data_IF_061778451646
#
_entry.id   IF_061778451646
#
_cell.length_a   1.000
_cell.length_b   1.000
_cell.length_c   1.000
_cell.angle_alpha   90.00
_cell.angle_beta   90.00
_cell.angle_gamma   90.00
#
_symmetry.space_group_name_H-M   'P 1'
#
loop_
_entity.id
_entity.type
_entity.pdbx_description
1 polymer ?
#
# COMPACT_ATOMS: atom_id res chain seq x y z
N UNK A 1 21.04 12.36 -24.44
CA UNK A 1 21.09 13.23 -22.99
C UNK A 1 19.61 12.51 -22.12
N UNK A 2 18.65 13.62 -22.47
CA UNK A 2 17.35 13.68 -22.18
C UNK A 2 16.69 12.10 -21.47
N UNK A 3 16.54 11.64 -22.15
CA UNK A 3 16.41 10.37 -21.80
C UNK A 3 16.65 9.19 -20.98
N UNK A 4 17.98 9.50 -20.69
CA UNK A 4 19.40 9.19 -20.14
C UNK A 4 19.06 9.09 -18.64
N UNK A 5 19.14 10.43 -18.22
CA UNK A 5 18.70 11.07 -16.90
C UNK A 5 16.89 10.51 -16.38
N UNK A 6 16.39 10.87 -17.22
CA UNK A 6 14.99 10.13 -16.76
C UNK A 6 14.88 8.76 -16.60
N UNK A 7 16.25 7.78 -17.24
CA UNK A 7 16.02 6.89 -16.88
C UNK A 7 16.69 6.16 -15.61
N UNK A 8 18.13 6.95 -15.29
CA UNK A 8 18.95 7.00 -14.68
C UNK A 8 17.85 7.20 -12.90
N UNK A 9 17.22 8.43 -13.03
CA UNK A 9 15.86 8.43 -11.66
C UNK A 9 15.29 7.54 -11.56
N UNK A 10 14.42 7.13 -12.72
CA UNK A 10 13.77 5.80 -11.90
C UNK A 10 14.58 4.52 -12.01
N UNK A 11 15.83 4.42 -12.36
CA UNK A 11 16.37 3.17 -11.86
C UNK A 11 16.96 3.35 -10.17
N UNK A 12 16.96 4.31 -10.13
CA UNK A 12 17.78 5.14 -8.69
C UNK A 12 16.56 4.78 -8.03
N UNK A 13 15.32 5.33 -8.44
CA UNK A 13 13.65 4.93 -7.41
C UNK A 13 13.93 3.42 -7.08
N UNK A 14 13.88 2.62 -8.09
CA UNK A 14 13.79 1.17 -8.38
C UNK A 14 14.72 0.51 -7.02
N UNK A 15 15.95 0.97 -7.42
CA UNK A 15 17.18 0.86 -6.06
C UNK A 15 16.92 0.55 -5.26
N UNK A 16 16.19 2.07 -4.86
CA UNK A 16 15.91 2.39 -3.21
C UNK A 16 14.88 1.99 -2.82
N UNK A 17 14.01 1.55 -3.55
CA UNK A 17 12.53 1.22 -3.17
C UNK A 17 12.59 -0.65 -2.87
N UNK A 18 13.68 -1.03 -3.28
CA UNK A 18 13.89 -2.27 -3.49
C UNK A 18 15.19 -2.90 -1.96
N UNK A 19 15.69 -2.04 -1.57
CA UNK A 19 16.53 -2.07 -0.28
C UNK A 19 15.39 -2.69 1.04
N UNK A 20 14.22 -1.80 0.98
CA UNK A 20 13.35 -2.19 2.04
C UNK A 20 12.38 -3.09 1.85
N UNK A 21 11.51 -2.69 0.53
CA UNK A 21 10.27 -3.51 0.28
C UNK A 21 11.15 -5.45 0.07
N UNK A 22 12.13 -5.50 -0.48
CA UNK A 22 12.90 -6.96 -1.06
C UNK A 22 12.42 -7.95 0.64
N UNK A 23 13.08 -7.28 1.51
CA UNK A 23 13.11 -8.02 2.70
C UNK A 23 11.50 -8.59 2.97
N UNK A 24 10.74 -7.74 3.14
CA UNK A 24 8.76 -8.31 3.41
C UNK A 24 8.33 -9.11 2.10
N UNK A 25 8.87 -8.97 1.07
CA UNK A 25 8.19 -10.29 -0.04
C UNK A 25 9.12 -11.20 0.36
N UNK A 26 10.17 -11.06 0.55
CA UNK A 26 11.29 -12.21 1.11
C UNK A 26 10.82 -13.38 2.00
N UNK A 27 10.18 -13.04 2.95
CA UNK A 27 9.68 -13.52 4.45
C UNK A 27 8.53 -13.86 3.90
N UNK A 28 7.01 -13.21 3.41
CA UNK A 28 6.08 -13.76 3.04
C UNK A 28 6.01 -14.94 1.97
N UNK A 29 6.85 -14.75 1.02
CA UNK A 29 7.24 -16.44 0.16
C UNK A 29 7.81 -16.72 1.26
N UNK A 30 8.79 -17.17 2.11
CA UNK A 30 9.28 -17.94 3.03
C UNK A 30 8.35 -18.27 3.80
N UNK A 31 7.46 -17.94 4.50
CA UNK A 31 6.15 -18.13 5.12
C UNK A 31 5.31 -19.04 4.80
N UNK A 32 4.94 -18.56 3.17
CA UNK A 32 4.33 -19.92 2.61
C UNK A 32 4.95 -20.98 1.90
N UNK A 33 6.26 -20.80 1.60
CA UNK A 33 6.79 -22.13 1.41
C UNK A 33 6.65 -22.94 2.54
N UNK A 34 6.78 -22.65 3.46
CA UNK A 34 7.03 -23.70 4.89
C UNK A 34 5.39 -23.95 5.32
N UNK A 35 4.53 -23.30 5.19
CA UNK A 35 2.93 -23.66 5.05
C UNK A 35 2.59 -24.76 4.76
N UNK A 36 3.05 -24.72 3.13
CA UNK A 36 3.23 -25.96 2.40
C UNK A 36 4.08 -27.22 2.50
N UNK A 37 5.45 -27.30 3.16
CA UNK A 37 5.95 -28.01 3.51
C UNK A 37 5.13 -28.75 4.85
N UNK A 38 4.85 -28.21 6.04
CA UNK A 38 4.31 -28.31 6.95
C UNK A 38 2.72 -28.81 7.00
N UNK A 39 2.25 -28.41 5.49
CA UNK A 39 1.18 -28.85 5.26
C UNK A 39 0.65 -29.29 3.48
N UNK A 40 1.04 -30.64 3.24
CA UNK A 40 1.59 -30.96 1.96
C UNK A 40 0.76 -31.56 1.47
N UNK A 41 -0.63 -31.93 2.10
CA UNK A 41 -1.61 -32.86 1.48
C UNK A 41 -2.69 -31.79 1.62
N UNK A 42 -2.91 -30.62 2.10
CA UNK A 42 -4.35 -29.50 2.21
C UNK A 42 -4.00 -29.42 0.62
N UNK A 43 -3.44 -28.53 -0.45
CA UNK A 43 -3.32 -28.52 -1.44
C UNK A 43 -2.89 -29.27 -2.51
N UNK A 44 -3.46 -29.63 -4.02
CA UNK A 44 -2.50 -30.15 -5.13
C UNK A 44 -1.90 -29.13 -5.65
N UNK A 45 -0.96 -29.92 -6.67
CA UNK A 45 0.14 -29.21 -7.46
C UNK A 45 -0.55 -27.70 -8.01
N UNK A 46 -1.94 -27.71 -8.75
CA UNK A 46 -1.89 -26.92 -9.55
C UNK A 46 -2.87 -26.10 -8.46
N UNK A 47 -3.59 -26.04 -7.76
CA UNK A 47 -3.67 -24.76 -6.54
C UNK A 47 -2.26 -24.39 -6.01
N UNK A 48 -1.40 -25.14 -5.70
CA UNK A 48 -0.31 -24.59 -5.28
C UNK A 48 0.31 -23.24 -5.94
N UNK A 49 0.43 -23.62 -7.53
CA UNK A 49 0.88 -22.82 -8.73
C UNK A 49 -0.40 -21.82 -8.37
N UNK A 50 -1.52 -21.68 -8.66
CA UNK A 50 -2.23 -20.66 -8.84
C UNK A 50 -2.08 -19.87 -7.30
N UNK A 51 -2.19 -20.06 -6.49
CA UNK A 51 -2.00 -19.44 -5.14
C UNK A 51 -0.20 -18.72 -5.08
N UNK A 52 0.86 -19.68 -5.23
CA UNK A 52 2.24 -18.82 -5.65
C UNK A 52 1.35 -17.38 -6.96
N UNK A 53 0.92 -18.02 -7.96
CA UNK A 53 1.04 -16.68 -8.95
C UNK A 53 0.51 -15.24 -8.42
N UNK A 54 -1.02 -16.11 -7.65
CA UNK A 54 -1.91 -14.45 -6.84
C UNK A 54 -0.89 -13.59 -6.00
N UNK A 55 -0.06 -14.41 -5.30
CA UNK A 55 0.64 -14.06 -4.14
C UNK A 55 1.70 -13.21 -4.83
N UNK A 56 2.26 -13.29 -5.69
CA UNK A 56 3.76 -13.09 -6.61
C UNK A 56 3.26 -11.82 -7.32
N UNK A 57 1.74 -11.86 -7.86
CA UNK A 57 0.89 -10.81 -8.41
C UNK A 57 0.80 -9.63 -7.39
N UNK A 58 0.32 -9.78 -6.19
CA UNK A 58 0.13 -9.35 -4.83
C UNK A 58 1.06 -8.02 -4.41
N UNK A 59 2.21 -9.22 -4.42
CA UNK A 59 3.95 -8.24 -4.08
C UNK A 59 4.19 -8.02 -5.19
N UNK A 60 3.90 -7.72 -6.38
CA UNK A 60 4.75 -7.42 -7.79
C UNK A 60 3.96 -5.36 -7.18
N UNK A 61 2.72 -5.79 -7.36
CA UNK A 61 1.66 -4.76 -7.18
C UNK A 61 1.98 -3.80 -5.97
N UNK A 62 2.56 -4.28 -4.60
CA UNK A 62 2.59 -3.39 -3.69
C UNK A 62 3.74 -2.55 -3.97
N UNK A 63 5.13 -3.48 -4.88
CA UNK A 63 6.26 -2.59 -5.21
C UNK A 63 6.00 -1.73 -5.97
N UNK A 64 4.92 -1.46 -6.95
CA UNK A 64 4.53 -0.70 -7.51
C UNK A 64 3.91 0.36 -6.89
N UNK A 65 3.09 0.02 -5.92
CA UNK A 65 2.54 1.00 -5.12
C UNK A 65 3.46 1.44 -4.59
N UNK A 66 4.58 1.14 -4.26
CA UNK A 66 6.01 1.70 -3.14
C UNK A 66 6.23 2.45 -3.89
N UNK A 67 7.12 2.11 -4.88
CA UNK A 67 7.39 2.90 -5.80
C UNK A 67 6.68 4.17 -6.58
N UNK A 68 5.10 4.31 -6.31
CA UNK A 68 4.19 5.41 -6.79
C UNK A 68 4.12 6.29 -5.39
N UNK A 69 4.32 6.10 -4.66
CA UNK A 69 5.20 6.70 -2.91
C UNK A 69 6.05 7.23 -3.01
N UNK A 70 6.76 6.65 -3.07
CA UNK A 70 8.52 6.92 -3.02
C UNK A 70 8.62 8.22 -4.28
N UNK A 71 7.81 8.10 -5.08
CA UNK A 71 7.46 9.32 -6.07
C UNK A 71 7.29 10.37 -5.34
N UNK A 72 6.09 10.53 -4.95
CA UNK A 72 4.88 11.50 -4.58
C UNK A 72 5.72 11.80 -2.92
N UNK A 73 6.50 11.19 -2.43
CA UNK A 73 7.34 11.99 -1.29
C UNK A 73 8.34 12.60 -1.61
N UNK A 74 9.11 11.49 -2.89
CA UNK A 74 10.20 12.60 -3.34
C UNK A 74 10.34 13.98 -3.99
N UNK A 75 8.63 13.76 -4.78
CA UNK A 75 8.31 15.48 -4.76
C UNK A 75 7.56 16.55 -3.78
N UNK A 76 6.81 15.71 -2.92
CA UNK A 76 6.71 15.96 -1.49
C UNK A 76 7.46 16.84 -1.07
N UNK A 77 8.96 15.87 -0.89
CA UNK A 77 9.78 16.70 0.04
C UNK A 77 10.73 17.50 -0.70
N UNK A 78 11.21 17.72 -2.19
CA UNK A 78 11.76 18.82 -3.29
C UNK A 78 10.63 20.35 -2.69
N UNK A 79 9.61 19.87 -2.72
CA UNK A 79 9.03 21.24 -2.70
C UNK A 79 9.07 21.73 -1.31
N UNK A 80 9.45 20.96 -0.29
CA UNK A 80 9.45 21.35 0.93
C UNK A 80 10.52 22.39 1.14
N UNK A 81 11.60 22.01 0.47
CA UNK A 81 12.79 22.22 0.39
C UNK A 81 12.91 24.14 -0.25
N UNK A 82 12.09 24.45 -1.02
CA UNK A 82 11.94 25.20 -1.92
C UNK A 82 10.90 26.15 -1.17
N UNK A 83 10.16 25.85 -0.52
CA UNK A 83 9.04 26.28 0.91
C UNK A 83 10.27 26.83 1.65
N UNK A 84 11.23 26.36 2.57
CA UNK A 84 11.92 26.98 3.31
C UNK A 84 13.00 27.76 2.86
N UNK A 85 13.30 27.58 1.93
CA UNK A 85 13.68 28.50 0.79
C UNK A 85 13.10 29.79 0.42
N UNK A 86 12.02 30.14 0.58
CA UNK A 86 11.41 31.01 -0.16
C UNK A 86 10.86 31.87 1.40
N UNK A 87 10.36 31.34 2.40
CA UNK A 87 10.07 31.95 3.75
C UNK A 87 11.62 32.31 4.31
N UNK A 88 12.91 32.50 3.96
CA UNK A 88 13.92 32.23 4.06
C UNK A 88 14.07 33.89 3.68
N UNK A 89 13.80 34.22 1.72
CA UNK A 89 13.73 35.38 1.70
C UNK A 89 12.73 36.20 1.31
N UNK A 90 11.72 35.60 2.22
CA UNK A 90 10.11 36.98 2.11
C UNK A 90 9.75 37.13 0.76
N UNK A 91 8.25 36.61 1.43
CA UNK A 91 7.12 37.09 0.74
C UNK A 91 7.37 37.03 -1.56
N UNK A 92 7.77 36.52 -1.67
CA UNK A 92 6.87 35.60 -3.19
C UNK A 92 6.13 35.11 -3.09
N UNK A 93 4.65 35.32 -3.40
CA UNK A 93 3.76 34.00 -3.59
C UNK A 93 4.36 32.72 -4.12
N UNK A 94 4.30 31.28 -3.54
CA UNK A 94 3.96 30.06 -3.51
C UNK A 94 2.98 30.07 -4.43
N UNK A 95 3.32 30.37 -5.69
CA UNK A 95 2.59 30.35 -7.07
C UNK A 95 3.29 28.79 -7.44
N UNK A 96 2.51 27.13 -7.38
CA UNK A 96 2.54 26.15 -7.91
C UNK A 96 2.55 26.23 -9.29
N UNK A 97 3.10 26.12 -10.12
CA UNK A 97 3.18 25.96 -11.50
C UNK A 97 2.01 24.87 -11.97
N UNK A 98 1.57 24.98 -13.20
CA UNK A 98 0.63 23.92 -13.79
C UNK A 98 1.40 22.60 -13.70
N UNK A 99 2.93 22.53 -14.40
CA UNK A 99 3.97 21.69 -14.67
C UNK A 99 3.95 20.90 -13.13
N UNK A 100 4.10 21.48 -11.89
CA UNK A 100 4.38 20.36 -10.91
C UNK A 100 3.13 19.95 -10.40
N UNK A 101 2.01 20.19 -10.39
CA UNK A 101 0.63 20.12 -10.51
C UNK A 101 0.36 18.42 -11.13
N UNK A 102 0.62 18.91 -12.19
CA UNK A 102 0.82 17.75 -13.09
C UNK A 102 1.57 16.43 -12.19
N UNK A 103 3.06 16.42 -12.09
CA UNK A 103 3.93 15.56 -11.56
C UNK A 103 3.32 14.97 -10.17
N UNK A 104 2.77 15.87 -9.60
CA UNK A 104 2.16 15.27 -8.02
C UNK A 104 1.06 14.36 -8.73
N UNK A 105 -0.09 14.91 -9.62
CA UNK A 105 -1.24 14.12 -9.86
C UNK A 105 -0.53 13.18 -10.78
N UNK A 106 0.23 12.76 -11.59
CA UNK A 106 0.81 11.48 -12.14
C UNK A 106 1.39 10.93 -11.05
N UNK A 107 2.05 11.16 -9.96
CA UNK A 107 2.62 10.60 -8.92
C UNK A 107 1.00 9.35 -8.27
N UNK A 108 0.51 10.63 -7.68
CA UNK A 108 -0.54 10.13 -7.26
C UNK A 108 -1.92 9.51 -7.60
N UNK A 109 -2.16 9.24 -8.59
CA UNK A 109 -3.23 8.38 -10.14
C UNK A 109 -2.35 7.14 -9.62
N UNK A 110 -1.15 7.40 -10.18
CA UNK A 110 -0.38 5.81 -10.42
C UNK A 110 -0.55 5.30 -9.12
N UNK A 111 -0.34 5.86 -7.56
CA UNK A 111 -0.52 4.94 -6.71
C UNK A 111 -2.03 4.29 -6.38
N UNK A 112 -2.92 5.42 -6.52
CA UNK A 112 -4.25 4.82 -6.19
C UNK A 112 -4.88 3.86 -7.25
N UNK A 113 -4.17 3.69 -8.30
CA UNK A 113 -4.36 2.65 -9.06
C UNK A 113 -3.71 1.60 -8.61
N UNK A 114 -2.46 1.41 -8.30
CA UNK A 114 -1.50 0.89 -8.06
C UNK A 114 -2.00 0.00 -7.05
N UNK A 115 -2.21 0.96 -5.79
CA UNK A 115 -2.75 0.45 -4.43
C UNK A 115 -3.96 -0.62 -4.38
N UNK A 116 -5.12 -0.16 -5.56
CA UNK A 116 -6.07 -0.37 -5.59
C UNK A 116 -5.85 -1.98 -6.36
N UNK A 117 -5.37 -1.86 -7.39
CA UNK A 117 -4.98 -3.35 -8.12
C UNK A 117 -4.29 -4.27 -7.18
N UNK A 118 -3.20 -3.31 -5.93
CA UNK A 118 -2.61 -4.82 -5.04
C UNK A 118 -3.58 -5.19 -3.91
N UNK A 119 -4.73 -4.30 -3.61
CA UNK A 119 -5.67 -4.60 -2.75
C UNK A 119 -6.83 -6.19 -3.66
N UNK A 120 -6.87 -5.62 -4.61
CA UNK A 120 -7.92 -6.79 -5.65
C UNK A 120 -7.05 -8.16 -6.07
N UNK A 121 -5.51 -7.99 -6.43
CA UNK A 121 -4.73 -9.40 -6.00
C UNK A 121 -4.53 -10.14 -4.85
N UNK A 122 -4.20 -9.31 -3.91
CA UNK A 122 -4.34 -9.81 -2.58
C UNK A 122 -5.40 -10.28 -2.10
N UNK A 123 -6.79 -9.44 -1.81
CA UNK A 123 -8.30 -10.47 -1.59
C UNK A 123 -8.20 -11.49 -2.86
N UNK A 124 -8.05 -11.64 -3.76
CA UNK A 124 -8.03 -12.62 -5.26
C UNK A 124 -7.12 -14.16 -4.06
N UNK A 125 -5.67 -13.45 -3.74
CA UNK A 125 -4.90 -14.52 -3.25
C UNK A 125 -5.40 -15.12 -2.27
N UNK A 126 -6.19 -14.72 -1.36
CA UNK A 126 -6.95 -15.13 0.27
C UNK A 126 -7.43 -16.03 0.06
N UNK A 127 -8.61 -15.58 -1.30
CA UNK A 127 -9.91 -16.40 -1.58
C UNK A 127 -9.26 -17.93 -1.85
N UNK A 128 -8.36 -17.53 -3.10
CA UNK A 128 -7.48 -18.87 -3.58
C UNK A 128 -6.82 -20.05 -2.22
N UNK A 129 -6.29 -19.23 -1.24
CA UNK A 129 -5.58 -19.83 -0.27
C UNK A 129 -6.81 -20.46 0.72
N UNK A 130 -7.52 -19.26 1.03
CA UNK A 130 -8.74 -20.04 1.73
C UNK A 130 -9.57 -21.32 0.98
N UNK A 131 -9.20 -21.67 0.18
CA UNK A 131 -10.35 -22.36 -0.85
C UNK A 131 -11.48 -22.29 -0.88
N UNK A 132 -11.92 -20.85 -1.15
CA UNK A 132 -13.54 -20.37 -1.04
C UNK A 132 -13.48 -20.43 -2.72
N UNK A 133 -12.38 -19.94 -3.45
CA UNK A 133 -12.74 -19.77 -4.94
C UNK A 133 -13.04 -18.47 -5.40
N UNK A 134 -12.29 -17.47 -6.27
CA UNK A 134 -12.83 -16.60 -7.43
C UNK A 134 -11.57 -16.61 -8.75
N UNK A 135 -12.40 -15.82 -9.41
CA UNK A 135 -11.54 -15.70 -10.66
C UNK A 135 -11.95 -14.24 -11.45
N UNK A 136 -11.23 -13.37 -11.54
CA UNK A 136 -11.42 -12.21 -12.58
C UNK A 136 -11.72 -11.32 -11.22
N UNK A 137 -12.06 -10.07 -11.19
CA UNK A 137 -12.70 -8.97 -10.66
C UNK A 137 -13.10 -9.18 -9.18
N UNK A 138 -12.81 -8.56 -8.50
CA UNK A 138 -13.06 -8.58 -7.19
C UNK A 138 -13.81 -7.56 -6.00
N UNK A 139 -15.15 -7.73 -6.39
CA UNK A 139 -15.36 -6.61 -5.08
C UNK A 139 -15.05 -6.96 -3.84
N UNK A 140 -15.32 -5.66 -2.58
CA UNK A 140 -15.34 -6.41 -1.17
C UNK A 140 -16.68 -6.86 -0.89
N UNK A 141 -17.65 -6.53 -1.37
CA UNK A 141 -19.01 -7.50 -0.92
C UNK A 141 -18.61 -8.83 -1.63
N UNK A 142 -17.97 -9.16 -2.58
CA UNK A 142 -17.89 -10.65 -3.04
C UNK A 142 -16.73 -11.33 -2.08
N UNK A 143 -15.56 -10.18 -1.46
CA UNK A 143 -14.82 -10.77 -0.51
C UNK A 143 -15.27 -11.27 0.18
N UNK A 144 -15.97 -10.49 0.89
CA UNK A 144 -16.72 -10.96 2.16
C UNK A 144 -17.79 -11.97 2.13
N UNK A 145 -18.50 -12.30 1.20
CA UNK A 145 -19.19 -13.65 0.73
C UNK A 145 -17.97 -14.62 0.30
N UNK A 146 -17.10 -14.28 -0.02
CA UNK A 146 -16.20 -15.86 0.15
C UNK A 146 -15.56 -15.94 1.06
N UNK A 147 -15.48 -14.96 2.05
CA UNK A 147 -15.01 -15.65 3.09
C UNK A 147 -16.06 -15.91 3.97
N UNK A 148 -17.24 -15.75 4.33
CA UNK A 148 -18.13 -16.37 4.92
C UNK A 148 -18.51 -17.82 4.38
N UNK A 149 -18.00 -18.02 3.31
CA UNK A 149 -18.07 -19.54 2.76
C UNK A 149 -16.89 -20.49 3.31
N UNK A 150 -15.91 -19.86 3.24
CA UNK A 150 -15.01 -20.55 4.24
C UNK A 150 -15.12 -20.67 5.66
N UNK A 151 -16.00 -20.21 6.49
CA UNK A 151 -16.10 -20.34 7.42
C UNK A 151 -17.24 -21.71 8.55
N UNK A 152 -17.11 -22.29 7.41
CA UNK A 152 -17.90 -23.61 7.55
C UNK A 152 -16.70 -24.78 7.30
N UNK A 153 -15.45 -24.83 6.93
CA UNK A 153 -14.75 -25.57 6.26
C UNK A 153 -12.95 -25.61 7.23
N UNK A 154 -12.27 -26.39 6.83
CA UNK A 154 -10.99 -26.66 7.11
C UNK A 154 -10.52 -25.16 7.92
N UNK A 155 -10.59 -23.90 6.80
CA UNK A 155 -10.03 -23.06 7.22
C UNK A 155 -10.55 -21.63 7.98
N UNK A 156 -12.17 -21.95 8.69
CA UNK A 156 -13.10 -21.31 9.10
C UNK A 156 -12.33 -20.73 10.52
N UNK A 157 -11.39 -20.50 11.56
CA UNK A 157 -10.77 -19.91 12.30
C UNK A 157 -9.92 -18.65 11.25
N UNK A 158 -9.08 -19.21 10.34
CA UNK A 158 -8.60 -18.16 9.80
C UNK A 158 -9.79 -16.89 8.98
N UNK A 159 -10.09 -17.77 8.11
CA UNK A 159 -11.13 -16.74 7.75
C UNK A 159 -12.23 -15.97 8.19
N UNK A 160 -12.38 -16.37 9.79
CA UNK A 160 -12.99 -15.54 10.60
C UNK A 160 -11.88 -14.48 11.10
N UNK A 161 -10.86 -14.54 11.55
CA UNK A 161 -9.85 -13.38 11.51
C UNK A 161 -9.15 -12.55 10.26
N UNK A 162 -9.30 -12.98 8.89
CA UNK A 162 -9.30 -12.63 7.75
C UNK A 162 -10.14 -11.46 8.08
N UNK A 163 -11.50 -11.27 7.93
CA UNK A 163 -13.25 -11.14 8.03
C UNK A 163 -12.86 -9.78 8.96
N UNK A 164 -12.29 -10.22 10.14
CA UNK A 164 -12.40 -9.23 11.44
C UNK A 164 -11.23 -7.86 10.90
N UNK A 165 -9.97 -8.78 10.08
CA UNK A 165 -8.69 -7.65 10.34
C UNK A 165 -8.90 -6.93 9.08
N UNK A 166 -9.71 -7.39 7.97
CA UNK A 166 -10.42 -6.63 6.55
C UNK A 166 -11.31 -5.19 7.12
N UNK A 167 -12.19 -5.66 7.97
CA UNK A 167 -13.51 -4.97 8.68
C UNK A 167 -12.89 -3.93 9.25
N UNK A 168 -11.87 -4.30 10.28
CA UNK A 168 -11.65 -3.05 11.33
C UNK A 168 -10.29 -2.48 11.01
N UNK A 169 -9.21 -2.84 9.93
CA UNK A 169 -8.05 -2.37 9.75
C UNK A 169 -7.68 -2.02 8.01
N UNK A 170 -8.24 -2.46 7.54
CA UNK A 170 -8.58 -2.41 5.96
C UNK A 170 -9.86 -1.44 5.47
N UNK A 171 -10.74 -1.38 6.10
CA UNK A 171 -11.95 -1.13 5.13
C UNK A 171 -12.88 -0.51 6.40
N UNK A 172 -12.33 -0.35 7.60
CA UNK A 172 -12.92 0.30 8.60
C UNK A 172 -13.93 1.11 8.05
N UNK A 173 -15.39 1.28 8.98
CA UNK A 173 -16.25 2.34 8.48
C UNK A 173 -15.50 3.35 9.24
N UNK A 174 -15.39 5.00 8.28
CA UNK A 174 -15.25 6.38 9.43
C UNK A 174 -16.08 7.09 9.50
N UNK A 175 -16.63 7.18 10.46
CA UNK A 175 -17.70 8.54 10.74
C UNK A 175 -17.52 9.60 10.15
N UNK A 176 -16.63 9.83 9.86
CA UNK A 176 -16.17 11.67 9.20
C UNK A 176 -15.24 10.53 8.27
N UNK A 177 -14.54 11.52 6.81
CA UNK A 177 -14.06 11.63 5.99
C UNK A 177 -12.43 11.70 6.36
N UNK A 178 -12.07 11.68 7.75
CA UNK A 178 -10.83 11.72 7.80
C UNK A 178 -9.98 10.51 7.90
N UNK A 179 -9.01 10.42 7.24
CA UNK A 179 -7.86 9.33 7.10
C UNK A 179 -7.49 8.96 8.61
N UNK A 180 -8.08 8.04 8.72
CA UNK A 180 -7.44 7.01 10.04
C UNK A 180 -6.65 5.79 9.55
N UNK A 181 -5.52 5.24 10.47
CA UNK A 181 -4.43 4.17 9.79
C UNK A 181 -5.68 2.73 9.56
N UNK A 182 -6.81 2.77 9.98
CA UNK A 182 -7.49 1.39 10.23
C UNK A 182 -8.45 1.64 8.81
N UNK A 183 -8.59 2.44 8.20
CA UNK A 183 -9.31 2.79 7.11
C UNK A 183 -8.64 2.90 5.39
N UNK A 184 -7.94 2.55 5.22
CA UNK A 184 -6.53 3.06 4.02
C UNK A 184 -7.22 2.86 3.02
N UNK A 185 -7.70 1.03 3.19
CA UNK A 185 -8.46 0.56 2.05
C UNK A 185 -9.55 1.14 1.61
N UNK A 186 -10.74 1.51 2.21
CA UNK A 186 -11.69 2.60 2.01
C UNK A 186 -11.10 3.78 1.31
N UNK A 187 -10.09 4.24 2.00
CA UNK A 187 -10.04 5.77 1.89
C UNK A 187 -9.05 5.89 0.34
N UNK A 188 -8.48 4.99 -0.42
CA UNK A 188 -8.26 4.31 -1.42
C UNK A 188 -9.27 4.69 -2.60
N UNK A 189 -10.05 3.64 -2.56
CA UNK A 189 -11.24 3.32 -3.55
C UNK A 189 -12.20 5.12 -3.73
N UNK A 190 -12.40 5.58 -1.94
CA UNK A 190 -12.79 6.63 -2.18
C UNK A 190 -12.01 7.96 -3.20
N UNK A 191 -10.64 7.81 -2.77
CA UNK A 191 -9.92 9.08 -3.73
C UNK A 191 -10.21 8.43 -4.93
N UNK A 192 -10.15 7.65 -5.64
CA UNK A 192 -9.82 6.92 -7.31
C UNK A 192 -10.98 7.27 -7.45
N UNK A 193 -12.17 7.18 -6.88
CA UNK A 193 -13.73 7.53 -7.39
C UNK A 193 -13.81 8.98 -7.32
N UNK A 194 -13.32 9.57 -6.86
CA UNK A 194 -13.23 10.99 -6.29
C UNK A 194 -12.21 12.29 -7.31
N UNK A 195 -10.89 11.58 -7.23
CA UNK A 195 -9.66 12.53 -8.22
C UNK A 195 -10.38 12.85 -9.27
N UNK A 196 -11.33 11.99 -9.94
CA UNK A 196 -12.00 12.94 -11.37
C UNK A 196 -11.86 14.16 -11.34
N UNK A 197 -11.40 14.94 -10.03
CA UNK A 197 -11.46 16.80 -9.99
C UNK A 197 -9.98 16.88 -9.51
N UNK A 198 -9.20 17.78 -10.42
CA UNK A 198 -8.22 18.24 -9.37
C UNK A 198 -8.26 19.70 -8.66
N UNK A 199 -9.86 19.93 -8.32
CA UNK A 199 -9.70 20.71 -7.18
C UNK A 199 -9.20 19.98 -5.68
N UNK A 200 -9.21 18.89 -5.51
CA UNK A 200 -8.27 18.57 -4.05
C UNK A 200 -6.82 18.64 -4.12
N UNK A 201 -6.15 18.55 -5.12
CA UNK A 201 -4.43 18.69 -4.81
C UNK A 201 -4.83 20.63 -4.82
N UNK A 202 -4.12 21.44 -3.21
CA UNK A 202 -4.19 22.68 -3.46
C UNK A 202 -3.61 22.91 -2.54
N UNK A 203 -2.70 24.08 -2.09
CA UNK A 203 -2.12 24.65 -1.04
C UNK A 203 -2.78 24.44 -0.12
N UNK A 204 -2.63 24.37 1.14
CA UNK A 204 -3.33 24.94 2.45
C UNK A 204 -2.07 25.69 3.70
N UNK A 205 -2.11 26.73 3.36
CA UNK A 205 -0.85 27.66 4.76
C UNK A 205 -1.05 27.29 5.86
N UNK A 206 -2.59 26.74 6.27
CA UNK A 206 -2.99 27.05 7.84
C UNK A 206 -2.76 25.54 8.57
N UNK A 207 -1.35 25.17 8.31
CA UNK A 207 -0.79 23.70 9.14
C UNK A 207 -0.76 24.12 10.26
N UNK A 208 -0.54 23.57 11.44
CA UNK A 208 0.35 23.05 12.75
C UNK A 208 0.76 21.68 12.46
N UNK A 209 0.63 21.13 11.86
CA UNK A 209 0.78 19.66 12.11
C UNK A 209 2.80 18.93 11.99
N UNK A 210 3.10 18.46 13.00
CA UNK A 210 4.30 18.36 12.97
C UNK A 210 4.95 16.54 12.68
N UNK A 211 5.80 16.45 11.80
CA UNK A 211 6.39 15.01 11.94
C UNK A 211 7.97 14.63 11.98
N UNK A 212 7.85 14.06 12.64
CA UNK A 212 9.48 14.12 13.65
C UNK A 212 10.08 15.29 13.97
N UNK A 213 9.22 15.92 14.65
CA UNK A 213 10.15 17.24 15.19
C UNK A 213 9.52 18.63 14.52
N UNK A 214 10.04 18.56 13.12
CA UNK A 214 9.66 19.18 12.07
C UNK A 214 7.97 20.04 11.59
N UNK A 215 7.80 20.95 12.31
CA UNK A 215 6.70 21.46 11.32
C UNK A 215 6.84 21.58 9.76
N UNK A 216 5.01 20.31 9.64
CA UNK A 216 5.07 20.34 7.96
C UNK A 216 4.37 21.80 7.68
N UNK A 217 4.67 22.31 6.97
CA UNK A 217 4.26 23.37 5.64
C UNK A 217 3.27 22.29 4.86
N UNK A 218 1.72 22.37 5.35
CA UNK A 218 0.51 21.89 4.23
C UNK A 218 0.78 22.26 2.60
N UNK A 219 1.88 21.28 1.96
CA UNK A 219 2.19 21.69 0.36
C UNK A 219 2.96 20.57 0.10
N UNK A 220 2.49 19.58 -0.71
CA UNK A 220 0.77 19.93 -1.02
C UNK A 220 -0.08 19.12 0.00
N UNK A 221 -1.31 19.38 -0.40
CA UNK A 221 -2.36 18.69 0.32
C UNK A 221 -3.45 17.91 -0.23
N UNK A 222 -3.59 16.68 0.81
CA UNK A 222 -4.63 15.87 -0.25
C UNK A 222 -5.68 15.98 1.38
N UNK A 223 -7.19 16.72 1.47
CA UNK A 223 -7.83 17.03 1.91
C UNK A 223 -7.62 17.74 3.33
N UNK A 224 -6.45 18.71 3.33
CA UNK A 224 -6.15 19.21 4.40
C UNK A 224 -4.70 18.29 5.13
N UNK A 225 -4.35 16.91 5.10
CA UNK A 225 -3.38 16.91 5.18
C UNK A 225 -2.28 16.55 4.35
N UNK A 226 -1.08 16.59 4.81
CA UNK A 226 0.17 16.27 3.75
C UNK A 226 0.31 15.39 3.13
N UNK A 227 0.85 14.83 1.80
CA UNK A 227 1.25 13.97 1.03
C UNK A 227 2.20 13.22 1.52
N UNK A 228 3.60 13.57 2.92
CA UNK A 228 4.06 13.01 3.83
C UNK A 228 3.37 12.07 4.95
N UNK A 229 2.42 12.37 5.20
CA UNK A 229 1.90 12.13 5.93
C UNK A 229 1.06 11.32 5.02
N UNK A 230 0.28 11.27 4.24
CA UNK A 230 -0.34 10.38 3.71
C UNK A 230 0.55 9.18 3.04
N UNK A 231 1.50 9.14 2.34
CA UNK A 231 2.59 8.31 1.97
C UNK A 231 3.37 7.34 3.44
N UNK A 232 3.04 7.98 4.44
CA UNK A 232 3.31 7.50 5.88
C UNK A 232 2.26 6.32 6.09
N UNK A 233 0.92 7.02 6.02
CA UNK A 233 -0.21 6.43 6.44
C UNK A 233 -0.35 5.09 5.68
N UNK A 234 -0.27 5.00 4.05
CA UNK A 234 -0.30 4.22 3.01
C UNK A 234 0.34 3.31 3.18
N UNK A 235 1.69 3.53 3.50
CA UNK A 235 2.96 2.61 3.75
C UNK A 235 2.23 1.96 4.70
N UNK A 236 2.47 2.40 5.85
CA UNK A 236 2.02 1.66 7.11
C UNK A 236 0.82 0.90 7.21
N UNK A 237 -0.38 1.33 6.52
CA UNK A 237 -1.55 0.16 5.94
C UNK A 237 -0.85 -0.47 5.36
N UNK A 238 -0.13 -0.83 4.18
CA UNK A 238 -0.19 -1.94 2.91
C UNK A 238 0.77 -2.56 4.39
N UNK A 239 2.02 -2.24 4.93
CA UNK A 239 2.78 -3.26 5.33
C UNK A 239 2.07 -4.27 6.41
N UNK A 240 1.20 -3.08 7.41
CA UNK A 240 0.58 -4.07 8.52
C UNK A 240 -0.23 -5.00 7.91
N UNK A 241 -0.91 -5.03 6.39
CA UNK A 241 -1.91 -5.72 5.70
C UNK A 241 -1.00 -6.66 5.78
N UNK A 242 0.05 -6.90 4.96
CA UNK A 242 0.98 -7.78 4.68
C UNK A 242 1.48 -8.87 5.81
N UNK A 243 2.08 -8.00 7.06
CA UNK A 243 2.80 -8.60 8.03
C UNK A 243 1.83 -9.50 8.65
N UNK A 244 0.50 -8.79 9.37
CA UNK A 244 -0.65 -8.77 9.93
C UNK A 244 -1.34 -10.64 9.65
N UNK A 245 -1.68 -10.10 8.30
CA UNK A 245 -2.08 -10.99 7.40
C UNK A 245 -1.38 -12.72 7.47
N UNK A 246 -0.76 -12.11 6.79
CA UNK A 246 0.65 -13.22 6.78
C UNK A 246 0.95 -13.97 8.12
N UNK A 247 1.05 -13.40 8.90
CA UNK A 247 1.18 -14.05 10.36
C UNK A 247 0.03 -14.88 10.78
N UNK A 248 -1.25 -14.53 10.35
CA UNK A 248 -2.19 -15.19 10.76
C UNK A 248 -3.12 -16.11 9.76
N UNK A 249 -3.06 -15.98 8.27
CA UNK A 249 -2.95 -17.07 7.34
C UNK A 249 -1.68 -17.93 7.22
N UNK A 250 -0.33 -18.05 7.79
CA UNK A 250 0.40 -18.88 7.80
C UNK A 250 0.46 -19.61 9.01
N UNK A 251 0.07 -18.80 10.48
CA UNK A 251 0.40 -18.96 11.79
C UNK A 251 1.80 -19.03 12.12
N UNK A 252 2.57 -18.17 11.06
CA UNK A 252 3.97 -18.29 11.82
C UNK A 252 3.93 -16.63 12.45
N UNK A 253 4.82 -16.32 13.52
CA UNK A 253 4.91 -14.94 14.08
C UNK A 253 5.82 -14.58 12.94
N UNK A 254 5.63 -13.11 13.06
CA UNK A 254 6.36 -12.03 11.68
C UNK A 254 7.84 -11.95 12.65
N UNK A 255 8.87 -12.20 11.80
CA UNK A 255 10.38 -12.06 12.59
C UNK A 255 10.60 -10.73 12.16
N UNK A 256 10.94 -9.58 12.94
CA UNK A 256 11.62 -8.29 12.75
C UNK A 256 12.52 -8.37 11.62
N UNK A 257 13.39 -7.52 11.19
CA UNK A 257 14.87 -7.29 10.56
C UNK A 257 15.00 -7.83 8.79
N UNK A 258 16.00 -7.84 8.38
CA UNK A 258 16.12 -8.41 7.16
C UNK A 258 15.86 -10.22 7.10
N UNK A 259 15.47 -10.35 5.77
CA UNK A 259 15.23 -11.90 5.63
C UNK A 259 16.54 -12.61 5.81
N UNK A 260 16.77 -13.55 6.32
CA UNK A 260 17.72 -14.98 5.95
C UNK A 260 17.08 -16.35 6.20
N UNK A 261 17.70 -17.10 5.42
CA UNK A 261 17.25 -18.07 4.64
C UNK A 261 16.50 -19.25 5.58
N UNK A 262 17.20 -18.79 6.95
CA UNK A 262 16.68 -20.10 8.24
C UNK A 262 15.46 -19.55 8.97
N UNK A 263 15.57 -17.95 8.40
CA UNK A 263 13.94 -17.31 9.02
C UNK A 263 13.00 -18.54 9.88
N UNK A 264 12.51 -18.92 8.78
CA UNK A 264 11.39 -19.63 8.91
C UNK A 264 11.56 -21.26 8.84
N UNK A 265 12.70 -21.74 9.05
CA UNK A 265 13.39 -23.12 9.15
C UNK A 265 12.86 -23.94 10.27
#
# INVERSE_FOLDING_TARGET
MRYHKIAEGLNTLVIDTRKYADGIHLKVQAMQANFFKTNPNLYKHTEKLQIDYYLKAALYKSYLATIALEQLWSLSYFKRNDVLFALQNSLETLDCDDDEILAISFAFENFLFLSRAFLDFYMLYLCLFLKTGHEGKISQSKFYSMLNRAQTGHFAHKANQVDEYFKTKVFAESSNDKLVPENWGTLVQSLRDKIAHQDRVRPNFASKETLLGTVLFNWPTLQGMTYDRFCQFMENGMFSMVTEISSLVYDLEWKPGPYTVKMYD
#
